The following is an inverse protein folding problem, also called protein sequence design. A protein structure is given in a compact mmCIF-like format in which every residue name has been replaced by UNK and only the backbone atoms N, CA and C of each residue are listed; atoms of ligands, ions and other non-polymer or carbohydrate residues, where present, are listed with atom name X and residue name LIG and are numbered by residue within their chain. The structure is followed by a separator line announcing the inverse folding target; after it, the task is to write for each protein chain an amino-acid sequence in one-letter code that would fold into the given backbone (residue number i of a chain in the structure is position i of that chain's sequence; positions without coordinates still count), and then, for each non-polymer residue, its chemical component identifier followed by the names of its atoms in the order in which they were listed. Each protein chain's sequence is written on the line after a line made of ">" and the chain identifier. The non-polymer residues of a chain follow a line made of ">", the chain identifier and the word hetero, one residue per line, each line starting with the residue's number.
data_IF_794881289179
#
_entry.id   IF_794881289179
#
_cell.length_a   1.000
_cell.length_b   1.000
_cell.length_c   1.000
_cell.angle_alpha   90.00
_cell.angle_beta   90.00
_cell.angle_gamma   90.00
#
_symmetry.space_group_name_H-M   'P 1'
#
loop_
_entity.id
_entity.type
_entity.pdbx_description
1 polymer ?
#
# COMPACT_ATOMS: atom_id res chain seq x y z
N UNK A 1 48.85 14.64 25.46
CA UNK A 1 47.40 15.36 25.31
C UNK A 1 47.27 15.60 23.91
N UNK A 2 48.42 15.14 22.51
CA UNK A 2 48.09 15.44 21.46
C UNK A 2 47.50 14.14 20.62
N UNK A 3 47.88 12.94 21.14
CA UNK A 3 46.83 11.85 20.67
C UNK A 3 45.24 11.93 21.08
N UNK A 4 44.84 12.21 22.33
CA UNK A 4 43.29 12.65 21.98
C UNK A 4 42.55 13.69 21.34
N UNK A 5 43.37 14.34 21.00
CA UNK A 5 43.09 15.34 19.82
C UNK A 5 43.22 14.98 18.31
N UNK A 6 44.21 13.96 17.79
CA UNK A 6 44.09 13.13 16.36
C UNK A 6 43.03 12.41 16.53
N UNK A 7 42.60 11.70 17.90
CA UNK A 7 41.95 10.66 17.68
C UNK A 7 40.13 11.48 17.59
N UNK A 8 39.99 12.56 18.66
CA UNK A 8 38.84 13.49 18.32
C UNK A 8 38.83 13.98 16.71
N UNK A 9 39.83 14.20 16.38
CA UNK A 9 40.18 14.52 14.93
C UNK A 9 39.51 13.35 13.95
N UNK A 10 40.29 12.13 14.30
CA UNK A 10 40.19 11.28 13.10
C UNK A 10 39.00 10.51 13.20
N UNK A 11 37.56 10.83 14.83
CA UNK A 11 36.75 9.96 15.01
C UNK A 11 35.73 11.19 14.15
N UNK A 12 36.11 12.52 14.27
CA UNK A 12 35.03 13.97 13.74
C UNK A 12 35.29 13.90 12.03
N UNK A 13 36.62 12.68 11.81
CA UNK A 13 36.49 12.38 10.09
C UNK A 13 35.96 11.00 9.60
N UNK A 14 35.97 10.18 10.59
CA UNK A 14 35.43 8.94 10.14
C UNK A 14 33.75 9.38 10.31
N UNK A 15 33.15 10.27 11.47
CA UNK A 15 32.11 10.82 11.56
C UNK A 15 31.43 11.76 10.23
N UNK A 16 32.30 12.30 9.44
CA UNK A 16 32.07 12.93 8.22
C UNK A 16 31.87 11.46 7.34
N UNK A 17 32.70 10.54 7.01
CA UNK A 17 32.78 9.99 5.97
C UNK A 17 31.16 8.65 5.97
N UNK A 18 30.70 8.89 7.62
CA UNK A 18 29.54 8.38 7.65
C UNK A 18 28.41 9.40 7.25
N UNK A 19 28.34 9.93 5.86
CA UNK A 19 27.18 10.89 5.34
C UNK A 19 26.12 10.41 4.91
N UNK A 20 24.66 10.67 5.54
CA UNK A 20 23.37 10.43 4.84
C UNK A 20 22.64 9.31 4.93
N UNK A 21 22.98 8.48 3.59
CA UNK A 21 22.74 7.18 3.23
C UNK A 21 23.23 6.34 3.43
N UNK A 22 24.54 6.29 3.67
CA UNK A 22 25.13 5.12 4.76
C UNK A 22 24.96 5.30 6.01
N UNK A 23 24.75 6.21 7.03
CA UNK A 23 24.28 5.68 8.20
C UNK A 23 22.83 4.86 7.92
N UNK A 24 22.12 4.86 7.14
CA UNK A 24 20.89 4.19 7.29
C UNK A 24 20.54 2.89 6.68
N UNK A 25 22.12 3.08 5.47
CA UNK A 25 21.99 1.11 5.16
C UNK A 25 21.43 0.07 6.27
N UNK A 26 22.17 -0.13 7.54
CA UNK A 26 21.57 -1.04 7.77
C UNK A 26 20.81 -0.82 9.08
N UNK A 27 19.90 0.28 9.12
CA UNK A 27 18.63 0.81 9.25
C UNK A 27 17.65 0.19 8.27
N UNK A 28 17.78 0.58 6.93
CA UNK A 28 16.75 0.80 5.85
C UNK A 28 15.72 -1.06 5.99
N UNK A 29 16.51 -2.18 6.15
CA UNK A 29 16.21 -3.57 5.90
C UNK A 29 15.93 -3.92 7.56
N UNK A 30 15.68 -3.41 8.51
CA UNK A 30 15.11 -3.63 9.93
C UNK A 30 13.62 -4.18 9.93
N UNK A 31 12.96 -5.29 10.99
CA UNK A 31 11.60 -4.93 10.72
C UNK A 31 11.17 -3.72 11.57
N UNK A 32 10.14 -3.14 10.74
CA UNK A 32 9.41 -1.84 11.33
C UNK A 32 8.28 -2.43 12.20
N UNK A 33 8.31 -1.49 13.46
CA UNK A 33 7.07 -1.91 14.64
C UNK A 33 5.77 -2.48 14.26
N UNK A 34 5.34 -2.04 12.62
CA UNK A 34 3.91 -2.47 12.55
C UNK A 34 4.72 -3.41 11.35
N UNK A 35 5.32 -4.42 10.80
CA UNK A 35 5.62 -5.17 9.74
C UNK A 35 4.43 -5.80 9.25
N UNK A 36 3.76 -6.02 9.64
CA UNK A 36 1.97 -6.63 9.32
C UNK A 36 1.21 -5.27 8.34
N UNK A 37 1.35 -4.28 8.79
CA UNK A 37 0.67 -3.19 8.31
C UNK A 37 1.51 -3.11 7.24
N UNK A 38 2.60 -2.74 7.39
CA UNK A 38 3.69 -2.59 5.93
C UNK A 38 3.42 -3.22 4.45
N UNK A 39 3.89 -4.31 5.01
CA UNK A 39 2.82 -6.05 4.24
C UNK A 39 1.86 -5.91 3.60
N UNK A 40 0.63 -5.50 4.17
CA UNK A 40 -0.61 -5.46 3.94
C UNK A 40 -0.67 -4.27 2.88
N UNK A 41 -0.20 -2.94 3.39
CA UNK A 41 -0.21 -1.84 2.15
C UNK A 41 1.00 -1.85 0.94
N UNK A 42 1.63 -2.62 0.67
CA UNK A 42 2.92 -3.08 -0.04
C UNK A 42 2.02 -4.30 -1.03
N UNK A 43 1.45 -5.05 -0.62
CA UNK A 43 0.23 -6.30 -1.40
C UNK A 43 -1.04 -5.09 -1.70
N UNK A 44 -1.79 -4.11 -1.17
CA UNK A 44 -2.62 -3.38 -1.66
C UNK A 44 -2.20 -2.25 -3.00
N UNK A 45 -0.63 -2.06 -2.47
CA UNK A 45 0.08 -1.18 -3.54
C UNK A 45 -0.05 -1.81 -4.83
N UNK A 46 0.23 -2.92 -4.59
CA UNK A 46 0.65 -3.62 -5.69
C UNK A 46 -0.09 -4.44 -6.88
N UNK A 47 -1.57 -4.19 -6.03
CA UNK A 47 -2.75 -4.47 -6.45
C UNK A 47 -3.41 -3.17 -7.28
N UNK A 48 -3.26 -2.07 -6.73
CA UNK A 48 -3.79 -1.30 -7.86
C UNK A 48 -2.95 -0.87 -8.77
N UNK A 49 -1.47 -0.95 -8.23
CA UNK A 49 -0.84 -0.34 -9.32
C UNK A 49 -0.65 -1.81 -10.81
N UNK A 50 -1.09 -3.05 -10.56
CA UNK A 50 -1.31 -4.09 -11.14
C UNK A 50 -2.43 -3.73 -11.53
N UNK A 51 -3.65 -3.52 -11.55
CA UNK A 51 -4.99 -2.76 -12.09
C UNK A 51 -4.47 -1.80 -12.91
N UNK A 52 -4.32 -0.72 -12.79
CA UNK A 52 -3.67 0.82 -13.10
C UNK A 52 -2.99 0.26 -14.27
N UNK A 53 -2.02 -0.42 -14.57
CA UNK A 53 -1.23 -0.47 -15.54
C UNK A 53 -2.01 -1.60 -16.47
N UNK A 54 -2.59 -2.70 -16.43
CA UNK A 54 -3.07 -3.58 -17.10
C UNK A 54 -4.55 -2.30 -17.78
N UNK A 55 -5.11 -1.46 -16.62
CA UNK A 55 -6.28 -0.72 -17.49
C UNK A 55 -5.54 0.29 -18.48
N UNK A 56 -4.15 0.84 -17.99
CA UNK A 56 -3.63 1.75 -19.03
C UNK A 56 -3.55 1.19 -20.34
N UNK A 57 -3.13 0.06 -20.54
CA UNK A 57 -2.74 -1.37 -21.69
C UNK A 57 -3.47 -1.22 -22.60
N UNK A 58 -5.00 -1.81 -22.41
CA UNK A 58 -6.33 -1.93 -22.43
C UNK A 58 -6.67 -0.80 -23.48
N UNK A 59 -7.08 0.59 -22.14
CA UNK A 59 -7.59 1.92 -22.87
C UNK A 59 -6.34 2.16 -24.02
N UNK A 60 -5.03 1.93 -23.81
CA UNK A 60 -4.37 2.29 -25.37
C UNK A 60 -4.35 1.79 -26.51
N UNK A 61 -4.75 0.33 -26.47
CA UNK A 61 -4.93 -0.38 -27.24
C UNK A 61 -6.61 -0.56 -27.99
N UNK A 62 -7.18 0.49 -27.59
CA UNK A 62 -8.97 0.79 -27.81
C UNK A 62 -9.48 -0.46 -27.41
N UNK A 63 -9.29 -1.37 -26.61
CA UNK A 63 -10.22 -2.14 -26.00
C UNK A 63 -11.35 -1.97 -25.05
N UNK A 64 -10.64 -0.52 -24.66
CA UNK A 64 -12.15 0.24 -23.89
C UNK A 64 -12.77 1.57 -24.19
N UNK A 65 -13.83 1.25 -24.93
CA UNK A 65 -14.14 2.57 -25.90
C UNK A 65 -15.17 3.59 -24.63
N UNK A 66 -15.18 4.86 -25.23
CA UNK A 66 -15.79 5.94 -23.75
C UNK A 66 -17.05 5.71 -24.20
N UNK A 67 -17.55 5.13 -25.26
CA UNK A 67 -19.11 5.05 -25.86
C UNK A 67 -19.57 3.75 -24.96
N UNK A 68 -19.08 3.25 -24.12
CA UNK A 68 -19.54 1.99 -23.04
C UNK A 68 -19.63 2.90 -21.23
N UNK A 69 -20.41 3.59 -21.39
CA UNK A 69 -20.82 4.47 -20.09
C UNK A 69 -20.58 3.16 -19.22
N UNK A 70 -19.71 3.57 -18.30
CA UNK A 70 -19.56 2.98 -16.86
C UNK A 70 -18.34 1.64 -17.00
N UNK A 71 -18.41 1.04 -18.77
CA UNK A 71 -17.57 -0.22 -18.78
C UNK A 71 -15.95 0.05 -18.39
N UNK A 72 -15.33 1.10 -18.05
CA UNK A 72 -13.90 1.27 -17.96
C UNK A 72 -14.02 0.84 -15.98
N UNK A 73 -15.58 1.35 -15.32
CA UNK A 73 -14.99 1.43 -14.34
C UNK A 73 -15.03 -0.09 -13.79
N UNK A 74 -16.18 -0.75 -14.25
CA UNK A 74 -16.40 -2.02 -14.77
C UNK A 74 -14.72 -2.78 -14.74
N UNK A 75 -13.83 -2.83 -15.49
CA UNK A 75 -13.30 -3.39 -16.06
C UNK A 75 -12.15 -3.26 -15.18
N UNK A 76 -12.33 -1.88 -14.45
CA UNK A 76 -10.91 -1.49 -13.43
C UNK A 76 -11.60 -2.48 -11.69
N UNK A 77 -12.66 -2.50 -11.88
CA UNK A 77 -12.91 -3.67 -10.40
C UNK A 77 -13.16 -4.80 -10.83
N UNK A 78 -13.02 -5.44 -11.89
CA UNK A 78 -12.47 -7.04 -12.38
C UNK A 78 -11.08 -7.31 -12.19
N UNK A 79 -10.36 -6.30 -13.01
CA UNK A 79 -9.23 -6.29 -13.07
C UNK A 79 -8.32 -6.40 -11.68
N UNK A 80 -8.98 -5.56 -10.76
CA UNK A 80 -9.07 -5.12 -9.23
C UNK A 80 -9.03 -6.53 -8.75
N UNK A 81 -9.86 -7.23 -8.56
CA UNK A 81 -10.15 -8.72 -8.34
C UNK A 81 -9.58 -9.74 -8.45
N UNK A 82 -8.56 -9.58 -9.99
CA UNK A 82 -7.91 -10.46 -10.05
C UNK A 82 -6.78 -10.23 -10.19
N UNK A 83 -5.91 -8.66 -9.81
CA UNK A 83 -4.89 -8.54 -9.19
C UNK A 83 -4.30 -9.21 -7.46
N UNK A 84 -5.74 -9.27 -7.14
CA UNK A 84 -5.78 -9.67 -5.69
C UNK A 84 -4.62 -10.95 -5.07
N UNK A 85 -4.20 -11.59 -6.29
CA UNK A 85 -3.50 -13.34 -6.21
C UNK A 85 -1.74 -12.05 -5.93
N UNK A 86 -1.23 -10.92 -6.06
CA UNK A 86 0.00 -9.94 -6.49
C UNK A 86 -0.28 -9.54 -5.19
N UNK A 87 -1.18 -8.71 -4.73
CA UNK A 87 -1.84 -8.68 -3.33
C UNK A 87 -1.29 -9.32 -2.17
N UNK A 88 -1.96 -10.53 -2.47
CA UNK A 88 -1.20 -11.52 -1.89
C UNK A 88 -0.05 -12.27 -1.44
N UNK A 89 0.23 -12.47 -2.64
CA UNK A 89 1.93 -12.42 -2.73
C UNK A 89 3.02 -11.51 -2.61
N UNK A 90 2.92 -10.44 -3.02
CA UNK A 90 3.77 -9.58 -2.47
C UNK A 90 3.68 -9.25 -1.14
N UNK A 91 2.27 -9.29 -0.12
CA UNK A 91 2.04 -8.85 1.45
C UNK A 91 2.76 -10.11 2.11
N UNK A 92 2.33 -11.41 1.13
CA UNK A 92 3.16 -12.58 2.47
C UNK A 92 4.79 -12.19 1.86
N UNK A 93 5.46 -12.33 1.14
CA UNK A 93 6.81 -11.95 0.45
C UNK A 93 7.23 -11.06 1.76
N UNK A 94 7.01 -10.15 1.64
CA UNK A 94 7.19 -8.73 2.43
C UNK A 94 7.23 -9.00 4.18
N UNK A 95 5.91 -9.47 4.11
CA UNK A 95 6.40 -10.04 5.69
C UNK A 95 7.05 -11.51 6.23
N UNK A 96 7.03 -12.15 5.28
CA UNK A 96 8.42 -12.95 5.68
C UNK A 96 9.26 -12.48 5.51
N UNK A 97 9.81 -11.34 4.72
CA UNK A 97 11.58 -10.82 4.66
C UNK A 97 11.57 -10.09 6.09
N UNK A 98 10.39 -9.77 6.60
CA UNK A 98 10.60 -9.09 8.36
C UNK A 98 10.53 -10.27 9.51
N UNK A 99 10.66 -11.46 9.17
CA UNK A 99 10.37 -12.68 9.96
C UNK A 99 9.35 -12.70 10.33
N UNK A 100 8.21 -12.23 9.62
CA UNK A 100 7.15 -13.12 10.36
C UNK A 100 6.36 -14.35 9.50
N UNK A 101 5.47 -15.01 10.57
CA UNK A 101 5.31 -16.57 10.83
C UNK A 101 3.86 -16.81 10.64
N UNK A 102 3.12 -15.52 11.30
CA UNK A 102 1.50 -15.81 11.06
C UNK A 102 1.04 -15.63 9.88
N UNK A 103 1.48 -16.12 8.72
CA UNK A 103 1.13 -15.50 7.52
C UNK A 103 -0.67 -15.52 7.09
N UNK A 104 -1.03 -16.11 7.51
CA UNK A 104 -2.62 -16.10 7.50
C UNK A 104 -3.29 -15.21 7.86
N UNK A 105 -2.45 -14.14 8.79
CA UNK A 105 -3.53 -13.26 9.67
C UNK A 105 -2.99 -11.94 9.16
N UNK A 106 -1.77 -11.98 8.46
CA UNK A 106 -1.47 -11.35 7.38
C UNK A 106 -2.60 -11.26 5.70
N UNK A 107 -2.67 -12.42 5.46
CA UNK A 107 -3.58 -12.67 4.07
C UNK A 107 -4.90 -12.23 4.51
N UNK A 108 -5.06 -12.38 6.43
CA UNK A 108 -6.75 -11.70 6.04
C UNK A 108 -6.71 -10.32 6.23
N UNK A 109 -5.81 -9.80 6.89
CA UNK A 109 -5.65 -8.06 6.88
C UNK A 109 -5.24 -7.68 5.27
N UNK A 110 -4.31 -8.40 4.70
CA UNK A 110 -4.80 -7.99 3.09
C UNK A 110 -5.66 -7.95 2.14
N UNK A 111 -6.51 -9.32 2.56
CA UNK A 111 -7.97 -9.14 2.34
C UNK A 111 -8.93 -8.45 2.61
N UNK A 112 -8.81 -7.83 3.84
CA UNK A 112 -10.16 -7.55 4.22
C UNK A 112 -9.93 -5.40 5.00
N UNK A 113 -8.67 -5.40 5.34
CA UNK A 113 -8.37 -4.10 5.71
C UNK A 113 -8.81 -3.12 4.94
N UNK A 114 -8.10 -3.16 3.67
CA UNK A 114 -8.14 -1.35 2.75
C UNK A 114 -9.72 -1.69 1.52
N UNK A 115 -9.37 -3.27 1.29
CA UNK A 115 -11.54 -3.50 0.73
C UNK A 115 -12.45 -3.47 1.37
N UNK A 116 -12.44 -3.42 3.12
CA UNK A 116 -13.89 -3.21 4.05
C UNK A 116 -14.03 -1.61 4.57
N UNK A 117 -12.76 -1.12 4.46
CA UNK A 117 -12.53 0.25 4.67
C UNK A 117 -13.32 0.84 4.01
N UNK A 118 -12.66 0.79 2.10
CA UNK A 118 -13.43 1.43 1.13
C UNK A 118 -14.89 1.05 1.06
N UNK A 119 -15.24 0.25 1.21
CA UNK A 119 -16.65 -0.74 1.19
C UNK A 119 -17.54 -0.31 2.33
N UNK A 120 -16.85 0.20 3.47
CA UNK A 120 -17.46 0.60 4.45
C UNK A 120 -17.91 2.63 4.46
N UNK A 121 -17.05 2.84 3.68
CA UNK A 121 -17.20 4.16 3.23
C UNK A 121 -18.33 4.35 2.27
N UNK A 122 -17.91 3.78 1.23
CA UNK A 122 -19.04 3.47 0.16
C UNK A 122 -20.49 3.40 0.47
N UNK A 123 -20.69 2.16 1.82
CA UNK A 123 -21.55 1.62 1.59
C UNK A 123 -22.35 2.73 2.31
N UNK A 124 -21.72 3.15 3.49
CA UNK A 124 -22.04 4.33 4.43
C UNK A 124 -22.64 6.13 3.73
N UNK A 125 -21.74 6.19 2.47
CA UNK A 125 -22.48 7.37 1.63
C UNK A 125 -23.42 7.27 0.22
N UNK A 126 -23.95 5.36 0.09
CA UNK A 126 -24.73 5.17 -0.79
C UNK A 126 -26.33 4.90 0.45
N UNK A 127 -26.10 5.05 1.81
CA UNK A 127 -27.20 5.04 2.50
C UNK A 127 -27.79 6.71 2.22
N UNK A 128 -26.63 7.23 2.89
CA UNK A 128 -26.79 8.81 2.79
C UNK A 128 -27.90 8.84 1.34
N UNK A 129 -27.50 8.66 0.52
CA UNK A 129 -27.66 8.89 -1.38
C UNK A 129 -28.81 8.13 -1.34
N UNK A 130 -29.52 7.13 -0.73
CA UNK A 130 -30.90 6.21 -0.74
C UNK A 130 -31.51 6.88 0.18
N UNK A 131 -31.46 7.75 1.45
CA UNK A 131 -32.00 8.55 1.83
C UNK A 131 -32.83 9.80 1.61
N UNK A 132 -32.31 10.43 0.45
CA UNK A 132 -32.69 11.35 -0.38
C UNK A 132 -33.19 10.95 -1.42
N UNK A 133 -33.42 9.54 -1.86
CA UNK A 133 -34.17 8.91 -3.20
C UNK A 133 -33.85 9.43 -4.16
N UNK A 134 -32.57 9.67 -3.81
CA UNK A 134 -31.55 9.83 -5.22
C UNK A 134 -31.53 8.88 -6.25
N UNK A 135 -31.88 8.77 -7.65
CA UNK A 135 -31.18 7.78 -8.57
C UNK A 135 -29.97 7.66 -8.85
N UNK A 136 -28.91 8.77 -8.21
CA UNK A 136 -27.80 8.44 -8.13
C UNK A 136 -27.18 7.18 -7.31
N UNK A 137 -28.23 6.28 -6.18
CA UNK A 137 -27.59 5.12 -5.34
C UNK A 137 -27.76 4.05 -6.14
N UNK A 138 -26.50 3.50 -5.49
CA UNK A 138 -26.65 1.92 -6.08
C UNK A 138 -27.39 0.98 -5.73
N UNK A 139 -27.93 0.43 -6.25
CA UNK A 139 -29.48 -0.43 -5.99
C UNK A 139 -28.73 -1.48 -4.86
N UNK A 140 -29.59 -2.41 -4.39
CA UNK A 140 -29.11 -3.44 -3.51
C UNK A 140 -28.16 -4.58 -4.56
N UNK A 141 -28.80 -4.77 -5.32
CA UNK A 141 -28.77 -5.91 -6.42
C UNK A 141 -26.84 -5.42 -6.53
N UNK A 142 -26.55 -4.48 -6.80
CA UNK A 142 -24.99 -4.65 -7.04
C UNK A 142 -24.14 -4.34 -5.70
N UNK A 143 -24.87 -4.22 -4.67
CA UNK A 143 -23.62 -4.01 -3.63
C UNK A 143 -24.12 -5.90 -3.26
N UNK A 144 -24.48 -6.18 -3.41
CA UNK A 144 -25.01 -7.86 -3.18
C UNK A 144 -23.63 -8.34 -4.30
N UNK A 145 -23.76 -7.69 -5.52
CA UNK A 145 -22.59 -8.93 -6.50
C UNK A 145 -21.45 -8.06 -6.29
N UNK A 146 -20.69 -6.77 -5.68
CA UNK A 146 -19.75 -6.54 -4.82
C UNK A 146 -18.93 -7.31 -3.92
N UNK A 147 -20.13 -7.55 -3.15
CA UNK A 147 -19.98 -8.79 -1.34
C UNK A 147 -19.33 -10.42 -2.57
N UNK A 148 -20.11 -10.51 -3.02
CA UNK A 148 -20.09 -11.94 -3.84
C UNK A 148 -18.64 -11.76 -5.08
N UNK A 149 -18.05 -10.72 -5.04
CA UNK A 149 -16.57 -10.72 -6.12
C UNK A 149 -15.85 -10.40 -4.83
N UNK A 150 -16.25 -9.62 -4.04
CA UNK A 150 -15.35 -9.50 -3.11
C UNK A 150 -14.64 -10.91 -2.21
N UNK A 151 -15.65 -11.45 -1.65
CA UNK A 151 -15.89 -13.03 -0.79
C UNK A 151 -15.80 -13.88 -1.41
N UNK A 152 -16.55 -13.89 -2.51
CA UNK A 152 -16.00 -15.31 -3.60
C UNK A 152 -14.86 -15.58 -4.53
N UNK A 153 -14.27 -14.01 -4.65
CA UNK A 153 -13.18 -14.11 -5.58
C UNK A 153 -11.52 -13.50 -5.40
N UNK A 154 -11.89 -12.49 -5.17
CA UNK A 154 -10.68 -11.46 -4.52
C UNK A 154 -10.32 -11.96 -3.24
N UNK A 155 -10.59 -12.69 -2.41
CA UNK A 155 -10.59 -13.49 -0.77
C UNK A 155 -9.82 -14.55 -1.16
N UNK A 156 -10.39 -15.34 -1.88
CA UNK A 156 -9.82 -16.97 -2.36
C UNK A 156 -8.23 -16.21 -3.23
N UNK A 157 -8.35 -15.48 -4.17
CA UNK A 157 -7.23 -14.81 -4.71
C UNK A 157 -6.31 -14.73 -3.99
N UNK A 158 -6.61 -14.04 -2.89
CA UNK A 158 -5.49 -13.06 -2.13
C UNK A 158 -4.66 -14.40 -1.37
N UNK A 159 -5.79 -15.28 -0.96
CA UNK A 159 -5.11 -16.63 -0.14
C UNK A 159 -4.36 -17.66 -0.84
N UNK A 160 -4.48 -17.42 -2.32
CA UNK A 160 -3.86 -18.31 -2.96
C UNK A 160 -2.35 -17.96 -3.54
N UNK A 161 -2.58 -16.54 -3.84
CA UNK A 161 -0.93 -15.60 -4.04
C UNK A 161 -0.10 -15.67 -2.45
N UNK A 162 -0.78 -15.82 -1.36
CA UNK A 162 -0.18 -15.81 0.07
C UNK A 162 0.33 -16.52 0.03
N UNK A 163 -0.20 -17.48 -0.45
CA UNK A 163 0.21 -19.28 -0.05
C UNK A 163 1.64 -19.77 -0.48
N UNK A 164 1.09 -19.12 -2.09
CA UNK A 164 2.69 -19.20 -2.76
C UNK A 164 3.58 -18.54 -2.69
N UNK A 165 3.68 -17.13 -2.12
CA UNK A 165 4.11 -16.06 -1.44
C UNK A 165 5.27 -16.54 -0.68
N UNK A 166 4.24 -17.05 0.78
CA UNK A 166 4.85 -17.50 1.89
C UNK A 166 5.94 -18.61 1.46
N UNK A 167 5.28 -19.72 0.68
CA UNK A 167 6.11 -20.67 0.08
C UNK A 167 8.00 -20.73 0.01
N UNK A 168 7.91 -19.35 -0.65
CA UNK A 168 9.32 -18.98 -1.47
C UNK A 168 10.43 -18.64 -0.38
N UNK A 169 11.72 -18.88 -0.37
CA UNK A 169 12.21 -18.61 0.61
C UNK A 169 12.80 -17.19 1.11
N UNK A 170 13.51 -16.68 2.49
CA UNK A 170 12.77 -15.38 2.46
C UNK A 170 13.59 -14.46 1.80
N UNK A 171 13.27 -13.20 1.60
CA UNK A 171 14.08 -12.03 0.45
C UNK A 171 15.59 -12.16 1.41
N UNK A 172 16.56 -12.58 0.86
CA UNK A 172 17.58 -11.79 1.75
C UNK A 172 18.16 -10.50 1.49
N UNK A 173 18.88 -10.09 2.39
CA UNK A 173 19.23 -8.77 2.27
C UNK A 173 20.48 -9.09 2.52
N UNK A 174 21.06 -7.72 1.57
CA UNK A 174 21.96 -6.92 1.32
C UNK A 174 22.87 -6.92 2.40
N UNK A 175 22.46 -6.36 3.96
CA UNK A 175 23.20 -6.03 4.51
C UNK A 175 22.91 -6.25 5.91
N UNK A 176 23.98 -6.64 7.22
CA UNK A 176 23.41 -6.80 8.16
C UNK A 176 22.85 -5.59 8.46
N UNK A 177 21.58 -6.06 9.68
CA UNK A 177 21.04 -4.54 9.96
C UNK A 177 21.58 -4.64 11.59
N UNK A 178 21.41 -3.28 11.86
CA UNK A 178 21.75 -2.86 13.34
C UNK A 178 20.77 -3.15 14.24
N UNK A 179 21.23 -3.69 15.55
CA UNK A 179 20.33 -4.53 16.04
C UNK A 179 19.61 -2.81 16.74
N UNK A 180 20.16 -1.81 17.29
CA UNK A 180 19.74 -0.50 18.37
C UNK A 180 19.55 0.38 17.08
N UNK A 181 18.50 0.59 17.13
CA UNK A 181 17.92 1.84 16.51
C UNK A 181 18.44 3.35 16.57
N UNK A 182 19.13 4.16 15.70
CA UNK A 182 19.84 4.94 15.88
C UNK A 182 18.72 6.55 16.34
N UNK A 183 19.34 7.20 17.55
CA UNK A 183 18.49 7.88 17.82
C UNK A 183 17.72 9.25 16.58
N UNK A 184 16.50 9.43 16.18
CA UNK A 184 15.68 10.20 15.40
C UNK A 184 15.96 11.55 16.13
N UNK A 185 16.64 12.89 15.03
CA UNK A 185 16.33 14.14 15.88
C UNK A 185 14.51 14.34 16.12
N UNK A 186 14.30 15.15 16.88
CA UNK A 186 12.81 15.72 17.13
C UNK A 186 12.90 16.59 15.52
N UNK A 187 11.68 16.24 14.61
CA UNK A 187 11.23 16.96 13.51
C UNK A 187 10.79 18.26 13.80
N UNK A 188 10.97 19.10 12.83
CA UNK A 188 9.62 20.15 12.78
C UNK A 188 8.22 19.82 12.53
N UNK A 189 7.62 20.67 12.99
CA UNK A 189 6.25 20.19 13.25
C UNK A 189 5.56 20.25 11.87
N UNK A 190 6.22 21.07 10.20
CA UNK A 190 6.31 20.99 9.52
C UNK A 190 6.51 19.74 8.50
N UNK A 191 7.06 18.85 9.05
CA UNK A 191 7.68 17.57 8.52
C UNK A 191 6.54 16.29 9.02
N UNK A 192 5.75 16.91 10.19
CA UNK A 192 5.15 15.67 11.18
C UNK A 192 4.17 15.35 10.61
N UNK A 193 4.17 13.81 9.84
CA UNK A 193 3.43 13.09 9.20
C UNK A 193 2.09 13.64 8.99
N UNK A 194 0.91 14.08 10.04
CA UNK A 194 -0.12 14.39 10.09
C UNK A 194 -0.12 15.89 8.96
N UNK A 195 0.68 16.24 9.36
CA UNK A 195 0.72 18.07 8.38
C UNK A 195 1.05 17.32 7.02
N UNK A 196 2.39 16.44 6.84
CA UNK A 196 2.83 16.08 5.59
C UNK A 196 1.79 15.67 4.48
N UNK A 197 1.10 14.80 5.20
CA UNK A 197 -0.12 13.75 4.71
C UNK A 197 -1.64 14.86 3.98
N UNK A 198 -1.61 15.85 4.93
CA UNK A 198 -2.80 16.73 4.32
C UNK A 198 -2.61 17.73 3.58
N UNK A 199 -1.09 18.61 3.50
CA UNK A 199 -0.35 19.36 2.48
C UNK A 199 -0.38 18.44 1.13
N UNK A 200 -0.04 17.18 1.26
CA UNK A 200 0.25 16.19 0.24
C UNK A 200 -0.78 15.80 -0.48
N UNK A 201 -2.18 15.74 0.53
CA UNK A 201 -3.36 15.14 -0.08
C UNK A 201 -4.24 16.45 -0.78
N UNK A 202 -3.84 17.90 -0.74
CA UNK A 202 -4.26 19.03 -1.52
C UNK A 202 -4.27 18.75 -2.73
N UNK A 203 -3.18 18.50 -3.15
CA UNK A 203 -2.72 17.96 -5.06
C UNK A 203 -4.19 16.97 -5.58
N UNK A 204 -3.85 15.96 -5.27
CA UNK A 204 -4.81 15.18 -5.63
C UNK A 204 -6.06 15.67 -5.36
N UNK A 205 -6.53 15.89 -4.51
CA UNK A 205 -7.83 16.08 -4.01
C UNK A 205 -8.57 17.57 -5.05
N UNK A 206 -7.54 18.34 -5.60
CA UNK A 206 -7.87 19.87 -6.49
C UNK A 206 -7.81 19.28 -7.43
N UNK A 207 -6.84 18.00 -8.07
CA UNK A 207 -7.19 17.49 -9.55
C UNK A 207 -7.97 16.87 -9.79
N UNK A 208 -8.83 16.30 -8.55
CA UNK A 208 -10.22 15.27 -8.74
C UNK A 208 -11.65 16.04 -8.39
N UNK A 209 -11.02 17.73 -7.64
CA UNK A 209 -12.09 18.29 -7.57
C UNK A 209 -11.95 19.37 -8.77
N UNK A 210 -11.41 19.56 -9.83
CA UNK A 210 -11.43 19.89 -11.04
C UNK A 210 -12.45 19.28 -12.14
N UNK A 211 -11.67 18.02 -11.97
CA UNK A 211 -12.33 16.96 -13.01
C UNK A 211 -13.86 16.86 -12.57
N UNK A 212 -14.48 16.85 -11.39
CA UNK A 212 -15.68 16.94 -10.74
C UNK A 212 -16.33 18.29 -11.29
N UNK A 213 -16.14 19.32 -11.14
CA UNK A 213 -16.70 20.56 -11.11
C UNK A 213 -16.81 20.89 -12.80
N UNK A 214 -15.93 20.56 -14.25
CA UNK A 214 -15.72 20.80 -15.45
C UNK A 214 -15.98 19.55 -15.68
#
# INVERSE_FOLDING_TARGET
>A
RDITKYNELATAEEAAEETGWKLVHGDVFRKPKHSKLLAVSVGSGMQILGMSVVTLVFALLGFLSPAHRGGLLQSMMLLFTFMGVFAGYSSARFYKLFGGDDWKLCTLMTAFLYPGLFFTVFFVLNLLIWGQKSSGAVPFTTMFALLVLWFGISVPLVFLGSYFGFRKPAMEVPVRTNQIPRKIPAQPWFIQPLFTSLVGGVLPFGAVFTELFF
#
